data_IF_444256326524
#
_entry.id   IF_444256326524
#
_cell.length_a   1.000
_cell.length_b   1.000
_cell.length_c   1.000
_cell.angle_alpha   90.00
_cell.angle_beta   90.00
_cell.angle_gamma   90.00
#
_symmetry.space_group_name_H-M   'P 1'
#
loop_
_entity.id
_entity.type
_entity.pdbx_description
1 polymer ?
#
# COMPACT_ATOMS: atom_id res chain seq x y z
N UNK A 1 22.43 -21.13 7.79
CA UNK A 1 21.18 -20.74 8.24
C UNK A 1 21.03 -21.43 9.45
N UNK A 2 20.77 -20.91 10.54
CA UNK A 2 20.23 -21.83 11.83
C UNK A 2 18.53 -22.11 11.43
N UNK A 3 18.34 -23.38 12.05
CA UNK A 3 16.70 -23.62 11.31
C UNK A 3 15.63 -22.58 12.01
N UNK A 4 16.24 -22.60 13.03
CA UNK A 4 15.05 -20.97 14.03
C UNK A 4 15.46 -19.85 13.37
N UNK A 5 16.12 -19.39 12.90
CA UNK A 5 16.22 -18.41 11.87
C UNK A 5 15.64 -18.11 10.78
N UNK A 6 15.23 -19.29 9.60
CA UNK A 6 14.84 -19.85 8.81
C UNK A 6 13.20 -19.54 9.19
N UNK A 7 12.93 -20.30 9.94
CA UNK A 7 11.59 -20.30 10.59
C UNK A 7 10.58 -18.71 11.30
N UNK A 8 11.59 -17.65 11.79
CA UNK A 8 11.30 -16.76 11.89
C UNK A 8 10.94 -16.12 10.61
N UNK A 9 11.82 -16.36 9.64
CA UNK A 9 12.33 -15.10 8.64
C UNK A 9 10.80 -15.73 7.64
N UNK A 10 10.38 -16.87 7.64
CA UNK A 10 9.19 -17.33 6.85
C UNK A 10 7.95 -16.87 7.94
N UNK A 11 7.95 -17.07 9.15
CA UNK A 11 6.62 -16.54 10.08
C UNK A 11 6.37 -15.44 9.32
N UNK A 12 7.89 -14.12 9.38
CA UNK A 12 7.20 -12.64 9.09
C UNK A 12 6.76 -12.58 7.38
N UNK A 13 7.62 -13.27 7.16
CA UNK A 13 6.93 -13.29 5.32
C UNK A 13 5.21 -13.43 5.32
N UNK A 14 4.96 -14.59 5.99
CA UNK A 14 3.39 -14.74 6.21
C UNK A 14 2.67 -14.00 7.30
N UNK A 15 3.18 -13.65 8.31
CA UNK A 15 2.55 -12.45 8.65
C UNK A 15 2.58 -10.86 7.93
N UNK A 16 3.53 -10.70 6.91
CA UNK A 16 3.40 -9.50 6.26
C UNK A 16 2.58 -9.81 4.75
N UNK A 17 2.48 -11.08 4.41
CA UNK A 17 1.58 -11.12 3.35
C UNK A 17 0.01 -10.83 4.25
N UNK A 18 -0.12 -11.34 5.21
CA UNK A 18 -1.91 -11.15 6.19
C UNK A 18 -2.00 -9.71 6.22
N UNK A 19 -1.23 -8.77 6.82
CA UNK A 19 -0.92 -7.43 7.07
C UNK A 19 -0.79 -6.55 5.78
N UNK A 20 -0.73 -6.97 4.70
CA UNK A 20 -0.67 -5.94 3.54
C UNK A 20 -2.06 -6.63 2.39
N UNK A 21 -2.51 -8.14 2.91
CA UNK A 21 -3.99 -8.51 2.28
C UNK A 21 -5.06 -7.46 2.81
N UNK A 22 -4.75 -7.46 4.69
CA UNK A 22 -5.73 -6.07 5.14
C UNK A 22 -5.38 -4.89 4.32
N UNK A 23 -4.48 -4.66 4.40
CA UNK A 23 -4.28 -3.03 3.85
C UNK A 23 -5.11 -2.89 2.61
N UNK A 24 -4.69 -3.52 2.06
CA UNK A 24 -6.02 -3.77 0.56
C UNK A 24 -7.29 -3.48 0.80
N UNK A 25 -7.88 -4.52 1.99
CA UNK A 25 -9.36 -4.16 2.20
C UNK A 25 -9.52 -2.93 2.99
N UNK A 26 -8.40 -2.26 3.51
CA UNK A 26 -9.21 -0.99 4.06
C UNK A 26 -8.83 0.34 3.05
N UNK A 27 -8.00 -0.01 2.00
CA UNK A 27 -8.13 0.76 0.91
C UNK A 27 -9.13 0.47 0.13
N UNK A 28 -9.72 -0.62 -0.29
CA UNK A 28 -10.99 -0.77 -0.91
C UNK A 28 -12.15 0.19 0.12
N UNK A 29 -12.26 -0.50 1.45
CA UNK A 29 -13.18 -0.10 2.38
C UNK A 29 -13.11 1.44 2.45
N UNK A 30 -12.46 2.06 2.42
CA UNK A 30 -11.87 3.65 2.97
C UNK A 30 -12.58 4.15 1.57
N UNK A 31 -12.00 3.79 -0.09
CA UNK A 31 -12.64 4.28 -1.17
C UNK A 31 -13.78 4.40 -1.25
N UNK A 32 -14.72 3.04 -0.78
CA UNK A 32 -15.92 2.81 -1.21
C UNK A 32 -16.63 3.73 -0.41
N UNK A 33 -16.65 3.89 1.05
CA UNK A 33 -16.96 4.67 2.12
C UNK A 33 -16.67 5.63 1.78
N UNK A 34 -15.71 6.81 1.20
CA UNK A 34 -15.77 7.91 0.82
C UNK A 34 -16.54 8.12 -0.33
N UNK A 35 -16.60 7.25 -1.41
CA UNK A 35 -17.19 7.51 -2.67
C UNK A 35 -19.11 7.39 -2.52
N UNK A 36 -19.31 6.39 -1.66
CA UNK A 36 -20.45 6.17 -1.44
C UNK A 36 -21.37 6.58 -0.74
N UNK A 37 -20.87 7.53 0.66
CA UNK A 37 -21.16 7.80 1.74
C UNK A 37 -20.83 9.07 1.64
N UNK A 38 -19.53 9.39 1.60
CA UNK A 38 -19.02 10.92 1.97
C UNK A 38 -19.57 11.98 1.12
N UNK A 39 -19.16 11.76 -0.06
CA UNK A 39 -19.41 12.38 -1.66
C UNK A 39 -21.32 12.37 -1.45
N UNK A 40 -22.24 11.56 -1.16
CA UNK A 40 -23.38 11.64 -1.52
C UNK A 40 -24.07 12.54 -0.26
N UNK A 41 -23.42 12.57 0.87
CA UNK A 41 -23.89 13.60 1.46
C UNK A 41 -23.95 15.25 1.31
N UNK A 42 -25.03 15.75 1.78
CA UNK A 42 -25.70 17.12 1.11
C UNK A 42 -24.34 18.28 1.37
N UNK A 43 -23.70 18.03 1.86
CA UNK A 43 -22.81 19.17 2.37
C UNK A 43 -21.61 19.21 0.99
N UNK A 44 -21.41 17.87 0.54
CA UNK A 44 -20.56 17.68 -0.14
C UNK A 44 -20.97 17.71 -1.88
N UNK A 45 -22.43 17.73 -2.23
CA UNK A 45 -22.53 17.88 -3.32
C UNK A 45 -23.27 19.50 -3.35
N UNK A 46 -23.30 20.02 -2.59
CA UNK A 46 -23.80 21.60 -2.38
C UNK A 46 -22.40 22.10 -2.84
N UNK A 47 -21.59 21.64 -2.41
CA UNK A 47 -20.05 22.23 -2.18
C UNK A 47 -19.37 22.17 -4.19
N UNK A 48 -20.18 20.70 -4.70
CA UNK A 48 -19.51 20.52 -5.72
C UNK A 48 -20.29 21.05 -7.12
N UNK A 49 -21.52 21.61 -6.67
CA UNK A 49 -22.80 22.19 -7.06
C UNK A 49 -22.18 23.70 -7.27
N UNK A 50 -21.51 24.27 -6.45
CA UNK A 50 -21.44 25.84 -6.23
C UNK A 50 -20.03 25.76 -6.77
N UNK A 51 -19.08 24.93 -6.82
CA UNK A 51 -17.29 25.23 -6.96
C UNK A 51 -16.92 23.99 -8.33
N UNK A 52 -17.20 24.30 -9.88
CA UNK A 52 -17.12 23.61 -11.05
C UNK A 52 -15.65 22.78 -10.56
N UNK A 53 -14.53 23.56 -10.01
CA UNK A 53 -13.06 23.02 -9.93
C UNK A 53 -13.34 22.11 -9.07
N UNK A 54 -13.95 21.94 -7.95
CA UNK A 54 -13.69 21.08 -6.83
C UNK A 54 -14.73 19.52 -7.37
N UNK A 55 -15.67 20.05 -8.15
CA UNK A 55 -16.19 18.84 -9.02
C UNK A 55 -15.50 17.95 -9.59
N UNK A 56 -14.86 18.47 -10.26
CA UNK A 56 -13.55 18.19 -11.69
C UNK A 56 -12.82 17.37 -10.47
N UNK A 57 -12.01 17.87 -9.66
CA UNK A 57 -10.88 17.02 -8.90
C UNK A 57 -11.38 15.79 -7.93
N UNK A 58 -13.22 15.98 -7.70
CA UNK A 58 -13.49 15.07 -6.45
C UNK A 58 -13.96 13.46 -7.71
N UNK A 59 -14.61 13.60 -8.81
CA UNK A 59 -14.70 12.76 -9.60
C UNK A 59 -13.68 11.90 -10.73
N UNK A 60 -12.67 12.59 -10.66
CA UNK A 60 -11.55 11.74 -10.97
C UNK A 60 -11.35 10.87 -10.62
N UNK A 61 -11.56 9.59 -11.11
CA UNK A 61 -11.24 8.32 -10.91
C UNK A 61 -9.79 8.05 -10.13
N UNK A 62 -8.73 8.78 -9.76
CA UNK A 62 -7.66 8.66 -9.53
C UNK A 62 -7.44 9.79 -8.25
N UNK A 63 -8.34 10.86 -8.44
CA UNK A 63 -8.79 12.10 -7.00
C UNK A 63 -8.16 11.85 -5.90
N UNK A 64 -8.36 12.52 -4.92
CA UNK A 64 -7.88 12.74 -3.66
C UNK A 64 -8.87 11.46 -2.91
N UNK A 65 -9.89 10.79 -3.05
CA UNK A 65 -10.47 9.67 -2.51
C UNK A 65 -9.19 8.38 -2.58
N UNK A 66 -8.86 8.34 -3.82
CA UNK A 66 -7.86 7.10 -4.03
C UNK A 66 -6.92 7.42 -3.25
N UNK A 67 -6.23 8.57 -3.31
CA UNK A 67 -4.65 8.90 -2.56
C UNK A 67 -5.44 8.91 -1.56
N UNK A 68 -6.23 9.22 -0.78
CA UNK A 68 -6.36 9.20 0.73
C UNK A 68 -6.29 7.57 1.63
N UNK A 69 -7.48 6.91 0.78
CA UNK A 69 -7.19 5.69 0.67
C UNK A 69 -6.53 4.51 0.61
N UNK A 70 -5.28 5.31 -0.27
CA UNK A 70 -4.20 4.77 -0.42
C UNK A 70 -2.92 4.84 0.06
N UNK A 71 -3.20 6.27 1.54
CA UNK A 71 -2.29 6.67 2.05
C UNK A 71 -2.98 6.13 3.53
N UNK A 72 -4.29 5.71 4.19
CA UNK A 72 -4.63 4.93 4.88
C UNK A 72 -3.60 3.70 5.13
N UNK A 73 -4.29 2.46 3.70
CA UNK A 73 -3.65 1.46 3.57
C UNK A 73 -2.68 1.08 4.04
N UNK A 74 -1.06 2.72 2.93
CA UNK A 74 0.02 2.63 3.84
C UNK A 74 0.33 2.62 4.95
N UNK A 75 -0.47 3.43 6.02
CA UNK A 75 -0.14 3.41 6.85
C UNK A 75 -0.25 2.33 7.80
N UNK A 76 -1.58 1.45 7.65
CA UNK A 76 -2.34 0.39 7.95
C UNK A 76 -0.85 -0.53 8.07
N UNK A 77 -0.58 -0.89 6.51
CA UNK A 77 0.23 -1.88 6.28
C UNK A 77 1.63 -1.51 7.25
N UNK A 78 1.99 -0.46 7.38
CA UNK A 78 3.27 -0.30 7.88
C UNK A 78 2.98 -0.45 9.46
N UNK A 79 2.46 0.10 9.82
CA UNK A 79 1.96 0.28 11.42
C UNK A 79 2.09 -1.58 11.86
N UNK A 80 0.75 -2.21 11.37
CA UNK A 80 0.86 -3.57 11.71
C UNK A 80 2.42 -4.32 11.64
N UNK A 81 2.81 -3.91 10.22
CA UNK A 81 4.18 -4.66 10.27
C UNK A 81 4.99 -4.45 11.06
N UNK A 82 5.28 -3.09 11.37
CA UNK A 82 6.34 -2.52 12.22
C UNK A 82 5.98 -3.39 13.81
N UNK A 83 4.86 -3.53 14.04
CA UNK A 83 4.53 -4.02 15.69
C UNK A 83 4.22 -5.33 15.46
N UNK A 84 3.90 -5.79 14.88
CA UNK A 84 3.49 -7.44 14.55
C UNK A 84 4.27 -8.17 14.19
N UNK A 85 4.93 -8.10 13.18
CA UNK A 85 5.62 -8.91 12.31
C UNK A 85 7.76 -8.52 11.99
N UNK A 86 8.17 -6.89 12.32
CA UNK A 86 9.26 -6.61 12.56
C UNK A 86 9.68 -6.40 14.22
N UNK A 87 8.71 -6.15 14.68
CA UNK A 87 8.20 -5.54 16.22
C UNK A 87 9.87 -4.62 16.63
N UNK A 88 9.43 -3.32 15.75
CA UNK A 88 10.82 -2.75 15.71
C UNK A 88 10.48 -1.72 16.43
N UNK A 89 11.65 -0.76 17.71
CA UNK A 89 11.48 0.49 18.18
C UNK A 89 12.03 1.76 17.10
N UNK A 90 11.83 1.11 15.92
CA UNK A 90 12.82 2.29 15.12
C UNK A 90 11.79 3.96 15.52
N UNK A 91 12.66 4.71 15.17
CA UNK A 91 11.75 5.93 14.36
C UNK A 91 11.23 5.90 13.25
N UNK A 92 10.07 6.50 13.88
CA UNK A 92 8.54 5.74 13.04
C UNK A 92 8.56 7.14 11.38
N UNK A 93 8.93 8.32 12.27
CA UNK A 93 9.41 9.36 10.76
C UNK A 93 9.89 8.57 9.69
N UNK A 94 11.42 8.50 10.07
CA UNK A 94 12.26 7.68 9.31
C UNK A 94 12.04 6.66 8.71
N UNK A 95 11.52 5.97 9.19
CA UNK A 95 10.84 4.07 8.72
C UNK A 95 10.18 4.77 7.49
N UNK A 96 8.90 5.38 7.70
CA UNK A 96 7.47 5.82 6.84
C UNK A 96 8.32 6.96 5.47
N UNK A 97 9.79 7.54 6.07
CA UNK A 97 10.16 8.22 5.09
C UNK A 97 10.82 6.84 3.89
N UNK A 98 11.63 6.34 4.34
CA UNK A 98 12.24 5.11 3.50
C UNK A 98 10.74 4.34 2.82
N UNK A 99 10.12 4.12 3.31
CA UNK A 99 8.44 3.08 2.88
C UNK A 99 8.05 4.33 1.54
N UNK A 100 8.08 5.78 1.78
CA UNK A 100 7.48 6.54 0.64
C UNK A 100 9.10 6.47 -0.15
N UNK A 101 9.59 6.37 -0.05
CA UNK A 101 11.07 6.30 -1.31
C UNK A 101 10.77 4.94 -1.85
N UNK A 102 10.58 4.02 -1.66
CA UNK A 102 10.35 2.84 -2.32
C UNK A 102 9.40 2.90 -2.64
N UNK A 103 8.01 3.36 -2.55
CA UNK A 103 6.93 3.42 -3.46
C UNK A 103 7.07 4.85 -4.52
N UNK A 104 7.82 5.93 -4.34
CA UNK A 104 8.27 6.83 -5.44
C UNK A 104 9.15 6.28 -6.09
N UNK A 105 9.67 4.59 -5.77
CA UNK A 105 10.61 4.63 -7.29
C UNK A 105 9.87 3.20 -8.07
N UNK A 106 9.05 2.43 -6.79
CA UNK A 106 7.63 1.04 -7.61
C UNK A 106 6.65 1.40 -8.13
N UNK A 107 6.13 3.07 -8.23
CA UNK A 107 5.18 2.86 -8.57
C UNK A 107 5.42 3.63 -10.49
N UNK A 108 6.25 4.48 -10.65
CA UNK A 108 6.77 5.22 -11.57
C UNK A 108 6.97 3.72 -12.82
N UNK A 109 7.96 2.59 -12.21
CA UNK A 109 8.53 1.69 -12.78
C UNK A 109 7.35 0.58 -13.21
N UNK A 110 6.20 0.36 -12.09
CA UNK A 110 5.25 -0.63 -12.33
C UNK A 110 4.13 -0.33 -13.06
N UNK A 111 3.76 1.73 -13.39
CA UNK A 111 3.41 2.20 -14.04
C UNK A 111 3.88 2.03 -15.59
N UNK A 112 4.80 2.09 -15.54
CA UNK A 112 5.68 2.31 -17.23
C UNK A 112 5.55 0.81 -17.85
N UNK A 113 5.72 -0.21 -17.04
CA UNK A 113 6.09 -1.64 -17.36
C UNK A 113 4.22 -1.80 -17.60
N UNK A 114 3.60 -1.68 -16.18
CA UNK A 114 1.75 -1.87 -16.88
C UNK A 114 1.56 -1.54 -18.32
N UNK A 115 1.55 -0.50 -18.51
CA UNK A 115 0.87 0.28 -19.81
C UNK A 115 2.09 0.05 -21.20
N UNK A 116 3.09 -0.68 -20.26
CA UNK A 116 3.89 -1.25 -22.14
C UNK A 116 3.07 -2.34 -22.24
N UNK A 117 2.90 -3.42 -21.19
CA UNK A 117 1.86 -4.85 -21.33
C UNK A 117 0.70 -4.67 -21.78
N UNK A 118 -0.10 -3.95 -21.32
CA UNK A 118 -1.51 -3.57 -21.78
C UNK A 118 -1.27 -3.06 -23.25
N UNK A 119 -0.72 -2.32 -23.70
CA UNK A 119 -0.70 -1.73 -24.92
C UNK A 119 -0.21 -2.77 -25.61
N UNK A 120 0.48 -3.55 -25.51
CA UNK A 120 0.97 -4.65 -26.77
C UNK A 120 0.26 -5.78 -26.69
N UNK A 121 -0.66 -6.27 -26.07
CA UNK A 121 -2.00 -6.73 -25.54
C UNK A 121 -3.34 -6.42 -25.56
N UNK A 122 -3.33 -4.95 -26.37
CA UNK A 122 -4.59 -4.25 -26.62
C UNK A 122 -5.75 -5.07 -26.77
N UNK A 123 -5.68 -6.37 -27.10
CA UNK A 123 -6.64 -6.93 -27.42
C UNK A 123 -7.59 -8.02 -27.32
N UNK A 124 -6.94 -7.91 -25.60
CA UNK A 124 -7.47 -8.99 -24.32
C UNK A 124 -7.51 -8.56 -23.18
N UNK A 125 -8.66 -8.04 -22.59
CA UNK A 125 -8.91 -7.82 -21.61
C UNK A 125 -8.31 -8.27 -20.12
N UNK A 126 -7.98 -9.56 -20.46
CA UNK A 126 -7.51 -9.91 -19.38
C UNK A 126 -5.91 -9.92 -19.22
N UNK A 127 -5.11 -9.35 -20.10
CA UNK A 127 -4.09 -8.95 -19.79
C UNK A 127 -4.09 -7.93 -18.66
N UNK A 128 -4.88 -6.98 -18.64
CA UNK A 128 -4.73 -5.68 -17.73
C UNK A 128 -4.87 -6.27 -15.99
N UNK A 129 -6.16 -7.57 -16.07
CA UNK A 129 -5.73 -8.34 -14.50
C UNK A 129 -4.68 -8.55 -14.32
N UNK A 130 -4.62 -9.56 -15.65
CA UNK A 130 -3.25 -9.75 -14.85
C UNK A 130 -1.56 -9.56 -14.82
N UNK A 131 -1.73 -8.61 -15.46
CA UNK A 131 -0.70 -7.15 -15.07
C UNK A 131 -0.85 -6.86 -13.47
N UNK A 132 -2.39 -6.44 -13.61
CA UNK A 132 -2.17 -5.85 -12.46
C UNK A 132 -2.09 -7.13 -11.17
N UNK A 133 -2.90 -7.98 -11.27
CA UNK A 133 -2.21 -9.10 -10.27
C UNK A 133 -0.60 -8.97 -10.13
N UNK A 134 -0.10 -9.33 -11.19
CA UNK A 134 1.29 -9.25 -11.32
C UNK A 134 2.24 -7.75 -10.40
N UNK A 135 1.87 -6.96 -10.68
CA UNK A 135 2.09 -5.59 -9.93
C UNK A 135 1.77 -5.62 -8.38
N UNK A 136 0.51 -6.08 -7.85
CA UNK A 136 0.38 -6.44 -6.82
C UNK A 136 1.95 -7.03 -6.07
N UNK A 137 1.67 -8.55 -6.64
CA UNK A 137 2.66 -9.63 -6.38
C UNK A 137 4.18 -9.44 -5.98
N UNK A 138 4.29 -8.39 -7.28
CA UNK A 138 5.66 -7.71 -7.17
C UNK A 138 5.55 -6.82 -6.14
N UNK A 139 4.64 -5.60 -5.81
CA UNK A 139 4.80 -4.78 -4.84
C UNK A 139 4.48 -5.62 -3.16
N UNK A 140 3.54 -6.87 -3.23
CA UNK A 140 4.15 -7.05 -1.92
C UNK A 140 5.57 -7.64 -1.10
N UNK A 141 6.08 -8.63 -3.00
CA UNK A 141 7.17 -9.24 -2.91
C UNK A 141 8.63 -8.14 -2.16
N UNK A 142 8.69 -7.57 -3.31
CA UNK A 142 10.23 -6.11 -2.54
C UNK A 142 9.50 -5.37 -1.78
N UNK A 143 8.39 -4.53 -1.34
CA UNK A 143 8.13 -3.95 -0.01
C UNK A 143 8.38 -5.22 0.90
N UNK A 144 8.17 -6.46 1.05
CA UNK A 144 8.49 -7.14 2.21
C UNK A 144 9.98 -7.47 2.22
N UNK A 145 10.70 -7.42 1.11
CA UNK A 145 12.60 -7.38 1.21
C UNK A 145 13.04 -6.01 1.51
N UNK A 146 12.10 -4.78 0.97
CA UNK A 146 12.56 -3.25 1.32
C UNK A 146 12.78 -3.57 2.86
N UNK A 147 11.52 -3.67 3.62
CA UNK A 147 11.19 -3.10 4.66
C UNK A 147 11.99 -4.11 5.72
N UNK A 148 12.58 -5.43 5.33
CA UNK A 148 12.93 -6.13 6.62
C UNK A 148 14.58 -5.65 6.11
N UNK A 149 14.78 -5.71 4.99
CA UNK A 149 16.34 -5.40 4.78
C UNK A 149 16.57 -4.01 4.73
N UNK A 150 15.92 -3.13 4.64
CA UNK A 150 16.06 -1.12 4.70
C UNK A 150 15.40 -0.61 5.46
N UNK A 151 14.31 -0.85 5.64
CA UNK A 151 13.82 0.01 6.73
C UNK A 151 13.58 -0.16 8.18
N UNK A 152 13.78 -1.80 8.17
CA UNK A 152 13.81 -2.57 9.76
C UNK A 152 14.77 -3.03 10.21
N UNK A 153 16.25 -2.91 9.09
CA UNK A 153 17.45 -3.55 9.14
C UNK A 153 17.78 -2.91 10.57
N UNK A 154 18.99 -3.88 11.35
CA UNK A 154 18.74 -3.64 12.72
C UNK A 154 18.21 -3.10 13.85
N UNK A 155 17.03 -2.66 13.62
CA UNK A 155 16.22 -2.82 14.58
C UNK A 155 14.99 -3.76 15.01
N UNK A 156 15.09 -4.90 14.14
CA UNK A 156 13.97 -5.70 13.84
C UNK A 156 14.12 -6.48 15.32
N UNK A 157 13.05 -6.83 16.17
CA UNK A 157 12.94 -7.11 17.70
C UNK A 157 13.30 -6.48 18.72
N UNK A 158 13.77 -5.42 18.39
CA UNK A 158 13.93 -4.05 19.86
C UNK A 158 12.81 -3.62 20.18
N UNK A 159 11.67 -3.78 19.93
CA UNK A 159 10.63 -3.59 20.86
C UNK A 159 9.78 -4.58 21.69
N UNK A 160 10.42 -5.72 21.48
CA UNK A 160 10.85 -7.00 22.56
C UNK A 160 11.30 -6.67 23.65
N UNK A 161 10.16 -6.38 24.85
CA UNK A 161 10.87 -7.10 26.42
C UNK A 161 11.75 -8.02 26.52
N UNK A 162 12.83 -7.90 27.11
CA UNK A 162 13.51 -8.74 27.17
C UNK A 162 13.14 -9.72 28.31
N UNK A 163 12.59 -11.14 28.36
CA UNK A 163 12.14 -11.56 29.59
C UNK A 163 13.00 -12.17 30.19
#
# INVERSE_FOLDING_TARGET
MSEKKSKKDILQFIKFVLFSASAGIIQFGSFTLMKEVIIKLDFFQNLMLEHETFARIMNNEYGPMYLIALILSVIWNFTFNRKFTFKSANNVPIAMLKVFAYYAVFTPISTVIGVHFTNKYSNSEAVDYIVLIITMLANMITEFIFDKFVVFRNSEGTAEKKK
#
